data_IF_143813540088
#
_entry.id   IF_143813540088
#
_cell.length_a   1.000
_cell.length_b   1.000
_cell.length_c   1.000
_cell.angle_alpha   90.00
_cell.angle_beta   90.00
_cell.angle_gamma   90.00
#
_symmetry.space_group_name_H-M   'P 1'
#
loop_
_entity.id
_entity.type
_entity.pdbx_description
1 polymer ?
#
# COMPACT_ATOMS: atom_id res chain seq x y z
N UNK A 1 -1.24 -13.28 -2.54
CA UNK A 1 -1.78 -11.96 -2.06
C UNK A 1 -1.81 -10.99 -2.39
N UNK A 2 -3.08 -10.63 -3.09
CA UNK A 2 -3.37 -9.27 -4.16
C UNK A 2 -4.07 -8.07 -3.13
N UNK A 3 -3.61 -7.33 -3.01
CA UNK A 3 -4.19 -5.91 -2.57
C UNK A 3 -3.93 -4.40 -3.58
N UNK A 4 -4.77 -3.64 -3.61
CA UNK A 4 -5.02 -2.59 -3.71
C UNK A 4 -4.74 -1.40 -3.48
N UNK A 5 -4.16 -0.50 -2.94
CA UNK A 5 -3.91 0.50 -2.78
C UNK A 5 -4.24 1.54 -3.71
N UNK A 6 -5.17 2.64 -3.24
CA UNK A 6 -5.72 3.79 -3.57
C UNK A 6 -5.68 5.14 -3.09
N UNK A 7 -5.05 5.83 -3.80
CA UNK A 7 -5.27 6.84 -3.08
C UNK A 7 -6.00 8.11 -2.52
N UNK A 8 -6.21 8.83 -1.74
CA UNK A 8 -7.10 9.98 -1.70
C UNK A 8 -6.69 11.00 -3.18
N UNK A 9 -7.55 12.09 -3.49
CA UNK A 9 -7.72 12.79 -4.56
C UNK A 9 -6.94 14.05 -4.21
N UNK A 10 -5.64 14.25 -4.62
CA UNK A 10 -4.21 15.17 -4.66
C UNK A 10 -4.06 15.72 -5.76
N UNK A 11 -3.28 16.81 -5.58
CA UNK A 11 -2.80 17.63 -6.37
C UNK A 11 -1.09 18.32 -5.89
N UNK A 12 0.09 17.74 -5.74
CA UNK A 12 0.28 16.51 -7.28
C UNK A 12 -0.07 15.45 -6.88
N UNK A 13 -0.35 14.49 -7.69
CA UNK A 13 -0.29 12.77 -7.56
C UNK A 13 0.45 12.37 -6.18
N UNK A 14 -0.08 11.71 -5.32
CA UNK A 14 0.40 11.06 -4.65
C UNK A 14 1.16 9.88 -4.91
N UNK A 15 2.44 9.91 -4.18
CA UNK A 15 3.56 8.87 -4.77
C UNK A 15 2.88 7.79 -3.71
N UNK A 16 2.59 6.50 -4.26
CA UNK A 16 2.67 5.25 -3.68
C UNK A 16 3.51 4.65 -2.88
N UNK A 17 3.64 4.12 -1.79
CA UNK A 17 4.72 2.46 -1.62
C UNK A 17 4.11 1.61 -0.41
N UNK A 18 4.25 0.25 -0.55
CA UNK A 18 3.89 -0.73 0.60
C UNK A 18 5.29 -0.95 1.13
N UNK A 19 5.07 -1.29 2.32
CA UNK A 19 5.65 -1.94 3.37
C UNK A 19 5.35 -3.09 4.15
N UNK A 20 5.91 -4.36 4.31
CA UNK A 20 5.63 -5.36 4.72
C UNK A 20 6.67 -5.87 5.91
N UNK A 21 6.01 -5.23 6.83
CA UNK A 21 6.51 -5.68 8.54
C UNK A 21 7.87 -4.51 8.65
N UNK A 22 7.38 -2.61 8.06
CA UNK A 22 7.80 -1.89 8.61
C UNK A 22 9.12 -1.61 7.35
N UNK A 23 9.04 -3.23 6.76
CA UNK A 23 10.21 -2.81 5.90
C UNK A 23 9.51 -2.18 3.83
N UNK A 24 9.94 -2.04 3.25
CA UNK A 24 9.75 -1.62 1.90
C UNK A 24 9.59 -2.55 1.14
N UNK A 25 8.32 -2.63 0.10
CA UNK A 25 8.77 -3.55 -0.54
C UNK A 25 9.25 -3.17 -2.31
N UNK A 26 10.48 -3.67 -2.11
CA UNK A 26 11.26 -3.06 -3.58
C UNK A 26 11.60 -4.29 -4.61
N UNK A 27 11.31 -5.48 -4.76
CA UNK A 27 11.04 -6.30 -5.49
C UNK A 27 9.54 -5.65 -6.33
N UNK A 28 9.84 -6.11 -8.00
CA UNK A 28 9.20 -5.30 -9.07
C UNK A 28 8.62 -6.38 -9.13
N UNK A 29 8.40 -7.50 -9.00
CA UNK A 29 7.64 -8.64 -9.71
C UNK A 29 6.67 -8.54 -8.51
N UNK A 30 6.20 -8.19 -7.15
CA UNK A 30 5.41 -8.01 -6.29
C UNK A 30 4.83 -6.27 -6.51
N UNK A 31 5.26 -5.71 -7.28
CA UNK A 31 4.21 -4.54 -7.30
C UNK A 31 3.82 -3.93 -8.36
N UNK A 32 2.80 -3.62 -8.38
CA UNK A 32 1.71 -3.46 -9.85
C UNK A 32 1.44 -2.03 -9.88
N UNK A 33 2.08 -1.25 -11.24
CA UNK A 33 1.91 -0.20 -11.27
C UNK A 33 0.29 -0.16 -12.28
N UNK A 34 -0.98 0.90 -11.52
CA UNK A 34 -2.21 1.28 -12.40
C UNK A 34 -1.56 2.78 -13.13
N UNK A 35 -2.01 2.74 -14.20
CA UNK A 35 -2.00 4.37 -14.53
C UNK A 35 -3.51 5.24 -13.91
N UNK A 36 -2.34 6.51 -13.34
CA UNK A 36 -3.00 7.32 -12.03
C UNK A 36 -4.50 8.21 -13.03
N UNK A 37 -5.37 8.16 -11.93
CA UNK A 37 -6.41 9.03 -12.99
C UNK A 37 -6.90 10.70 -12.20
N UNK A 38 -7.07 11.10 -13.71
CA UNK A 38 -7.31 12.71 -13.13
C UNK A 38 -8.79 13.00 -12.86
N UNK A 39 -9.03 13.30 -12.37
CA UNK A 39 -10.86 13.85 -11.11
C UNK A 39 -10.86 15.08 -11.80
N UNK A 40 -11.92 15.57 -11.37
CA UNK A 40 -12.58 17.27 -11.36
C UNK A 40 -11.67 17.87 -11.02
N UNK A 41 -12.01 18.81 -11.29
CA UNK A 41 -10.87 20.23 -10.67
C UNK A 41 -9.40 20.18 -10.56
N UNK A 42 -9.05 18.75 -12.17
CA UNK A 42 -7.43 18.78 -11.65
C UNK A 42 -6.94 18.10 -10.82
N UNK A 43 -7.38 17.37 -9.74
CA UNK A 43 -7.10 16.66 -8.77
C UNK A 43 -6.84 15.03 -9.33
N UNK A 44 -5.47 14.41 -8.85
CA UNK A 44 -5.48 13.16 -9.19
C UNK A 44 -5.23 12.20 -8.28
N UNK A 45 -6.10 10.94 -8.52
CA UNK A 45 -6.11 9.44 -7.74
C UNK A 45 -4.47 8.90 -8.53
N UNK A 46 -3.71 8.23 -7.68
CA UNK A 46 -3.05 7.04 -7.83
C UNK A 46 -3.80 5.99 -7.04
N UNK A 47 -2.48 4.96 -7.74
CA UNK A 47 -3.38 3.25 -7.19
C UNK A 47 -1.80 2.79 -7.88
N UNK A 48 -1.59 1.74 -6.70
CA UNK A 48 -0.36 0.81 -6.58
C UNK A 48 -1.06 -0.69 -6.06
N UNK A 49 -0.65 -1.64 -6.79
CA UNK A 49 -1.33 -3.02 -6.37
C UNK A 49 0.47 -3.86 -5.64
N UNK A 50 -0.11 -4.47 -4.78
CA UNK A 50 0.93 -5.46 -4.46
C UNK A 50 0.49 -7.20 -4.38
N UNK A 51 1.09 -7.68 -5.02
CA UNK A 51 0.89 -8.83 -5.54
C UNK A 51 2.13 -9.85 -4.79
N UNK A 52 1.83 -10.58 -4.20
CA UNK A 52 3.07 -11.44 -3.04
C UNK A 52 2.13 -12.93 -2.77
N UNK A 53 3.73 -13.86 -2.82
CA UNK A 53 3.31 -15.23 -1.89
C UNK A 53 3.67 -15.21 -0.42
N UNK A 54 2.45 -15.16 0.37
CA UNK A 54 2.94 -15.05 1.97
C UNK A 54 3.37 -16.44 2.39
N UNK A 55 4.86 -16.16 2.92
CA UNK A 55 5.42 -17.53 3.28
C UNK A 55 5.40 -17.54 5.12
N UNK A 56 6.01 -18.68 5.79
CA UNK A 56 6.08 -18.45 7.60
C UNK A 56 7.21 -17.57 7.59
N UNK A 57 7.86 -17.15 7.48
CA UNK A 57 9.06 -16.23 7.58
C UNK A 57 8.76 -14.89 7.37
N UNK A 58 7.94 -14.45 7.03
CA UNK A 58 7.04 -13.22 6.71
C UNK A 58 5.97 -13.03 8.06
N UNK A 59 5.68 -13.75 8.93
CA UNK A 59 4.97 -13.79 10.23
C UNK A 59 6.13 -13.27 11.46
N UNK A 60 5.81 -12.35 11.70
CA UNK A 60 6.76 -11.66 13.11
C UNK A 60 5.96 -11.52 14.21
N UNK A 61 6.19 -12.50 15.39
CA UNK A 61 4.94 -12.86 16.69
C UNK A 61 3.65 -13.64 15.91
N UNK A 62 3.71 -13.99 14.99
CA UNK A 62 2.12 -14.55 14.44
C UNK A 62 1.47 -14.02 13.50
N UNK A 63 1.82 -12.51 13.12
CA UNK A 63 1.10 -12.02 12.23
C UNK A 63 1.88 -11.10 11.41
N UNK A 64 1.48 -10.99 10.31
CA UNK A 64 2.08 -9.71 9.40
C UNK A 64 1.57 -8.56 9.42
N UNK A 65 1.98 -7.12 8.97
CA UNK A 65 1.89 -5.93 9.24
C UNK A 65 1.87 -5.46 7.65
N UNK A 66 1.30 -5.08 6.98
CA UNK A 66 0.91 -4.61 5.59
C UNK A 66 0.82 -3.03 5.63
N UNK A 67 1.86 -2.37 5.27
CA UNK A 67 1.22 -1.07 5.25
C UNK A 67 1.27 -0.14 3.46
N UNK A 68 -0.01 0.83 3.31
CA UNK A 68 0.38 1.62 2.12
C UNK A 68 0.67 2.66 2.27
N UNK A 69 1.55 3.46 2.19
CA UNK A 69 1.56 4.91 2.67
C UNK A 69 1.82 5.72 1.41
N UNK A 70 0.56 6.85 1.39
CA UNK A 70 0.68 7.89 0.42
C UNK A 70 0.89 8.98 0.80
N UNK A 71 2.60 9.39 -0.12
CA UNK A 71 3.57 10.62 0.37
C UNK A 71 2.93 11.54 -0.88
N UNK A 72 2.74 12.88 -0.34
CA UNK A 72 2.51 14.24 -1.07
C UNK A 72 3.98 14.96 -1.30
N UNK A 73 4.41 14.62 -2.25
CA UNK A 73 6.34 15.70 -2.92
C UNK A 73 5.63 17.32 -2.46
N UNK A 74 6.29 17.63 -1.90
CA UNK A 74 6.38 19.22 -2.26
C UNK A 74 6.58 19.73 -3.19
N UNK A 75 5.57 20.90 -4.16
CA UNK A 75 5.46 21.26 -5.37
C UNK A 75 6.03 23.08 -5.01
N UNK A 76 7.25 23.39 -5.59
CA UNK A 76 7.93 24.43 -6.12
C UNK A 76 8.02 25.15 -7.07
N UNK A 77 7.20 26.73 -7.11
CA UNK A 77 7.42 27.41 -7.68
C UNK A 77 7.98 28.24 -8.06
N UNK A 78 8.68 28.22 -9.50
CA UNK A 78 10.01 29.57 -9.79
C UNK A 78 9.61 29.77 -11.14
N UNK A 79 9.47 31.15 -11.13
CA UNK A 79 9.36 31.97 -12.34
C UNK A 79 8.21 31.26 -13.42
N UNK A 80 6.91 31.13 -12.78
CA UNK A 80 5.92 30.73 -13.25
C UNK A 80 5.61 28.92 -13.85
N UNK A 81 6.65 28.25 -13.54
CA UNK A 81 6.85 27.02 -14.28
C UNK A 81 6.36 26.04 -12.28
N UNK A 82 5.70 25.05 -12.89
CA UNK A 82 5.81 24.13 -11.24
C UNK A 82 7.07 22.84 -11.62
N UNK A 83 7.58 22.61 -10.63
CA UNK A 83 8.65 21.35 -10.96
C UNK A 83 8.11 20.88 -9.00
N UNK A 84 8.29 19.33 -9.09
CA UNK A 84 8.20 18.83 -7.83
C UNK A 84 9.49 18.49 -7.41
N UNK A 85 9.83 19.14 -6.21
CA UNK A 85 11.22 18.71 -5.89
C UNK A 85 11.31 17.18 -5.47
N UNK A 86 12.69 16.69 -5.53
CA UNK A 86 12.76 15.30 -5.20
C UNK A 86 14.27 15.11 -4.26
N UNK A 87 14.27 16.49 -3.62
CA UNK A 87 15.52 16.68 -2.85
C UNK A 87 14.74 16.79 -1.17
N UNK A 88 15.03 15.47 -0.54
CA UNK A 88 15.25 15.04 1.07
C UNK A 88 14.70 16.15 2.09
N UNK A 89 13.30 16.24 1.44
CA UNK A 89 12.28 17.20 2.05
C UNK A 89 11.35 16.20 2.26
N UNK A 90 11.20 16.11 3.97
CA UNK A 90 9.70 15.52 4.33
C UNK A 90 8.45 15.36 3.48
N UNK A 91 7.87 14.86 3.20
CA UNK A 91 6.41 14.53 2.65
C UNK A 91 5.53 15.39 3.32
N UNK A 92 4.93 16.10 2.56
CA UNK A 92 4.23 16.88 3.16
C UNK A 92 2.81 16.50 3.95
N UNK A 93 2.57 15.21 3.57
CA UNK A 93 1.32 14.57 3.83
C UNK A 93 1.67 13.34 3.76
N UNK A 94 1.49 12.54 4.70
CA UNK A 94 1.48 10.92 4.76
C UNK A 94 0.38 10.22 5.27
N UNK A 95 -0.24 10.22 4.72
CA UNK A 95 -1.62 9.08 4.49
C UNK A 95 -1.45 7.22 4.78
N UNK A 96 -1.71 6.82 6.00
CA UNK A 96 -1.65 5.30 5.84
C UNK A 96 -2.00 4.59 6.15
N UNK A 97 -2.49 3.24 5.39
CA UNK A 97 -3.58 2.04 5.09
C UNK A 97 -2.87 1.10 5.71
N UNK A 98 -3.42 0.58 6.72
CA UNK A 98 -2.84 -0.10 7.56
C UNK A 98 -4.05 -2.11 7.64
N UNK A 99 -2.73 -2.65 6.85
CA UNK A 99 -3.56 -3.99 7.18
C UNK A 99 -2.62 -5.53 8.39
N UNK A 100 -3.39 -5.76 9.29
CA UNK A 100 -3.08 -6.86 9.76
C UNK A 100 -3.52 -8.32 9.55
N UNK A 101 -3.06 -9.03 8.89
CA UNK A 101 -3.04 -10.91 8.68
C UNK A 101 -2.17 -11.37 10.05
N UNK A 102 -3.04 -12.32 10.63
CA UNK A 102 -2.96 -13.02 12.28
C UNK A 102 -2.78 -14.64 11.26
N UNK A 103 -1.65 -15.07 11.81
CA UNK A 103 -1.37 -16.56 11.51
C UNK A 103 -2.33 -17.27 12.29
N UNK A 104 -3.46 -18.38 12.36
CA UNK A 104 -4.24 -19.28 12.98
C UNK A 104 -3.87 -20.39 12.81
N UNK A 105 -2.48 -19.98 14.35
CA UNK A 105 -1.68 -21.21 14.54
C UNK A 105 -2.47 -21.78 15.98
N UNK A 106 -2.97 -23.18 15.58
CA UNK A 106 -3.51 -23.81 16.83
C UNK A 106 -2.80 -24.59 16.94
N UNK A 107 -1.92 -24.39 18.52
CA UNK A 107 -1.04 -25.30 18.74
C UNK A 107 -0.73 -26.30 18.90
N UNK A 108 -0.65 -27.58 17.97
CA UNK A 108 -0.27 -28.75 18.13
C UNK A 108 -0.26 -29.68 16.67
N UNK A 109 1.28 -29.98 16.54
CA UNK A 109 1.57 -31.28 15.90
C UNK A 109 1.11 -31.08 14.61
N UNK A 110 2.27 -31.87 13.66
CA UNK A 110 2.25 -32.88 12.29
C UNK A 110 1.93 -32.01 11.20
N UNK A 111 3.31 -31.93 10.43
CA UNK A 111 2.87 -32.01 8.93
C UNK A 111 2.11 -32.43 8.31
N UNK A 112 1.51 -30.73 8.01
CA UNK A 112 0.20 -30.78 6.49
C UNK A 112 0.38 -29.58 6.26
N UNK A 113 0.99 -29.63 4.72
CA UNK A 113 0.89 -28.44 3.41
C UNK A 113 -0.93 -28.14 3.68
N UNK A 114 -1.51 -27.10 4.35
CA UNK A 114 -2.64 -26.82 4.54
C UNK A 114 -2.52 -25.18 3.81
N UNK A 115 -2.68 -26.00 2.28
CA UNK A 115 -3.51 -24.88 1.51
C UNK A 115 -4.62 -23.86 1.95
N UNK A 116 -4.46 -22.91 2.94
CA UNK A 116 -5.16 -22.22 3.44
C UNK A 116 -5.80 -21.05 2.07
N UNK A 117 -7.08 -21.91 1.59
CA UNK A 117 -7.60 -20.55 0.69
C UNK A 117 -8.62 -19.73 1.25
N UNK A 118 -8.11 -18.44 2.04
CA UNK A 118 -8.67 -17.75 3.13
C UNK A 118 -9.87 -16.52 1.36
N UNK A 119 -10.72 -17.14 0.97
CA UNK A 119 -12.09 -16.72 0.39
C UNK A 119 -12.06 -15.51 1.32
N UNK A 120 -11.65 -13.83 1.53
CA UNK A 120 -12.26 -12.96 2.35
C UNK A 120 -13.40 -12.61 0.93
N UNK A 121 -14.57 -12.11 1.48
CA UNK A 121 -15.60 -11.71 0.89
C UNK A 121 -15.45 -10.49 1.69
N UNK A 122 -15.07 -8.99 0.95
CA UNK A 122 -14.94 -7.84 2.06
C UNK A 122 -16.56 -6.79 1.52
N UNK A 123 -17.55 -7.06 2.26
CA UNK A 123 -18.34 -5.96 2.44
C UNK A 123 -18.20 -4.62 2.80
N UNK A 124 -17.98 -3.49 1.74
CA UNK A 124 -17.90 -2.29 2.26
C UNK A 124 -19.46 -1.85 2.75
N UNK A 125 -19.52 -1.47 4.19
CA UNK A 125 -20.15 -0.79 4.84
C UNK A 125 -19.94 0.55 4.73
N UNK A 126 -20.69 1.29 4.00
CA UNK A 126 -20.81 2.68 3.87
C UNK A 126 -21.64 2.55 5.29
N UNK A 127 -21.44 3.52 6.19
CA UNK A 127 -22.22 4.10 7.01
C UNK A 127 -22.11 5.55 6.53
N UNK A 128 -24.18 5.74 5.88
CA UNK A 128 -24.49 7.12 6.02
C UNK A 128 -24.83 7.29 7.49
#
# INVERSE_FOLDING_TARGET
>A
MELNCTSGRSYPASTLQWYLNDLLVTDPNNIIHYPSVQNQHGLITTFLGLSMVVHHRHYIDGMIRIKCVASLSPVLWRGGQESIVQWEQPSIDNRVAMLLVKSSGNLQSRNRFLYIVLRYKYTNTVKK
#
